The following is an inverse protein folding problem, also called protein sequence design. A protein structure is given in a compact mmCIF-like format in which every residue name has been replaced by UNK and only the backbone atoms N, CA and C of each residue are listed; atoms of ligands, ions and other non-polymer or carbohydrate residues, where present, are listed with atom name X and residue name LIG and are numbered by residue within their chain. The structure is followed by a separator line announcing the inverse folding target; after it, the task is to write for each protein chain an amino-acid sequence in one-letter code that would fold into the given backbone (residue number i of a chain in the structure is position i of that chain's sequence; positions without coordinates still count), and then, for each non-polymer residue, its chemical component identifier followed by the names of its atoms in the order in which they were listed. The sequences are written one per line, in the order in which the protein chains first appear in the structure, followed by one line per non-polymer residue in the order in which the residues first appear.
data_IF_757288095298
#
_entry.id   IF_757288095298
#
_cell.length_a   1.000
_cell.length_b   1.000
_cell.length_c   1.000
_cell.angle_alpha   90.00
_cell.angle_beta   90.00
_cell.angle_gamma   90.00
#
_symmetry.space_group_name_H-M   'P 1'
#
loop_
_entity.id
_entity.type
_entity.pdbx_description
1 polymer ?
#
# COMPACT_ATOMS: atom_id res chain seq x y z
N UNK A 1 -66.08 43.94 -22.71
CA UNK A 1 -65.68 43.18 -24.07
C UNK A 1 -64.92 42.29 -24.21
N UNK A 2 -65.17 40.97 -24.61
CA UNK A 2 -64.64 39.96 -25.00
C UNK A 2 -63.85 38.83 -24.05
N UNK A 3 -64.12 38.17 -23.18
CA UNK A 3 -63.16 36.97 -22.30
C UNK A 3 -63.81 35.95 -22.94
N UNK A 4 -62.53 35.33 -24.01
CA UNK A 4 -62.88 33.87 -24.40
C UNK A 4 -62.82 32.86 -23.66
N UNK A 5 -63.68 31.84 -23.95
CA UNK A 5 -63.52 30.22 -23.46
C UNK A 5 -62.69 29.58 -24.19
N UNK A 6 -61.90 28.87 -23.67
CA UNK A 6 -61.38 27.58 -24.37
C UNK A 6 -61.59 26.02 -23.60
N UNK A 7 -62.21 25.52 -23.90
CA UNK A 7 -62.51 23.96 -23.26
C UNK A 7 -61.43 22.72 -22.55
N UNK A 8 -61.81 22.25 -21.77
CA UNK A 8 -61.12 21.35 -21.56
C UNK A 8 -61.45 19.94 -22.25
N UNK A 9 -60.58 19.19 -22.82
CA UNK A 9 -60.72 17.67 -23.17
C UNK A 9 -59.56 16.63 -22.63
N UNK A 10 -60.04 15.94 -22.11
CA UNK A 10 -59.31 14.92 -21.60
C UNK A 10 -58.48 13.63 -22.58
N UNK A 11 -57.53 13.26 -22.37
CA UNK A 11 -56.54 11.97 -23.42
C UNK A 11 -55.97 10.98 -22.34
N UNK A 12 -56.32 9.86 -22.21
CA UNK A 12 -55.81 8.72 -21.67
C UNK A 12 -53.98 8.54 -22.37
N UNK A 13 -53.08 7.86 -21.49
CA UNK A 13 -51.66 7.62 -21.51
C UNK A 13 -51.96 6.31 -22.28
N UNK A 14 -51.49 6.37 -23.84
CA UNK A 14 -50.55 5.17 -24.16
C UNK A 14 -50.17 4.67 -23.53
N UNK A 15 -49.84 3.11 -23.78
CA UNK A 15 -48.65 2.04 -23.30
C UNK A 15 -48.11 1.88 -24.46
N UNK A 16 -46.69 2.01 -24.42
CA UNK A 16 -45.84 2.23 -25.12
C UNK A 16 -45.26 0.54 -24.99
N UNK A 17 -45.47 -0.70 -25.85
CA UNK A 17 -44.88 -1.70 -25.60
C UNK A 17 -43.03 -1.62 -25.95
N UNK A 18 -42.00 -1.66 -25.31
CA UNK A 18 -40.67 -2.28 -25.68
C UNK A 18 -40.20 -3.38 -26.44
N UNK A 19 -40.05 -3.47 -27.44
CA UNK A 19 -39.64 -4.56 -27.88
C UNK A 19 -38.48 -5.17 -27.18
N UNK A 20 -38.65 -6.30 -26.64
CA UNK A 20 -37.15 -7.19 -26.22
C UNK A 20 -36.46 -7.41 -27.25
N UNK A 21 -35.12 -6.74 -27.54
CA UNK A 21 -34.20 -7.38 -28.67
C UNK A 21 -33.27 -8.35 -27.93
N UNK A 22 -33.35 -9.83 -28.46
CA UNK A 22 -32.12 -10.45 -27.93
C UNK A 22 -31.44 -10.22 -28.66
N UNK A 23 -30.30 -10.43 -28.26
CA UNK A 23 -29.05 -9.97 -28.22
C UNK A 23 -28.29 -11.34 -27.92
N UNK A 24 -28.39 -12.27 -29.38
CA UNK A 24 -27.49 -13.32 -29.30
C UNK A 24 -26.56 -13.10 -28.81
N UNK A 25 -26.32 -14.18 -28.17
CA UNK A 25 -24.90 -14.60 -27.38
C UNK A 25 -23.25 -14.74 -28.35
N UNK A 26 -22.82 -13.61 -28.75
CA UNK A 26 -21.34 -13.82 -29.32
C UNK A 26 -20.74 -14.34 -28.05
N UNK A 27 -20.29 -15.09 -28.17
CA UNK A 27 -19.05 -15.96 -27.39
C UNK A 27 -17.65 -15.15 -28.34
N UNK A 28 -17.63 -13.65 -27.64
CA UNK A 28 -16.27 -13.25 -27.84
C UNK A 28 -15.27 -13.90 -26.75
N UNK A 29 -14.36 -15.05 -26.74
CA UNK A 29 -13.53 -15.29 -26.00
C UNK A 29 -12.59 -14.20 -25.80
N UNK A 30 -12.68 -13.39 -24.98
CA UNK A 30 -11.98 -12.77 -24.24
C UNK A 30 -10.91 -13.37 -23.41
N UNK A 31 -9.82 -13.78 -24.24
CA UNK A 31 -8.86 -14.00 -23.19
C UNK A 31 -8.04 -12.72 -22.78
N UNK A 32 -8.65 -12.51 -21.45
CA UNK A 32 -9.01 -11.30 -20.88
C UNK A 32 -7.13 -11.19 -19.98
N UNK A 33 -6.44 -10.46 -20.51
CA UNK A 33 -4.86 -10.47 -20.03
C UNK A 33 -4.75 -11.12 -18.47
N UNK A 34 -4.89 -12.57 -18.06
CA UNK A 34 -4.83 -13.07 -16.98
C UNK A 34 -3.36 -12.54 -16.19
N UNK A 35 -4.26 -11.63 -15.21
CA UNK A 35 -3.37 -11.11 -14.29
C UNK A 35 -1.94 -11.82 -13.51
N UNK A 36 -1.22 -11.69 -13.30
CA UNK A 36 -0.14 -12.88 -13.03
C UNK A 36 -0.33 -13.14 -11.17
N UNK A 37 -0.76 -14.61 -10.87
CA UNK A 37 -1.29 -14.70 -9.66
C UNK A 37 0.22 -14.55 -8.54
N UNK A 38 0.10 -14.38 -7.71
CA UNK A 38 1.31 -13.58 -6.89
C UNK A 38 1.04 -13.82 -5.31
N UNK A 39 1.62 -14.69 -4.39
CA UNK A 39 1.57 -14.57 -3.19
C UNK A 39 1.28 -12.87 -2.51
N UNK A 40 2.45 -12.08 -2.56
CA UNK A 40 2.63 -11.21 -2.39
C UNK A 40 2.98 -10.00 -3.28
N UNK A 41 2.78 -8.72 -3.31
CA UNK A 41 3.36 -7.46 -4.17
C UNK A 41 3.57 -6.50 -2.60
N UNK A 42 4.75 -6.18 -2.78
CA UNK A 42 5.76 -5.79 -1.82
C UNK A 42 6.18 -3.61 -2.46
N UNK A 43 5.46 -2.93 -2.08
CA UNK A 43 5.73 -1.17 -2.90
C UNK A 43 6.49 -0.76 -1.59
N UNK A 44 7.60 -0.86 -2.12
CA UNK A 44 8.17 0.22 -1.09
C UNK A 44 8.53 1.35 -1.45
N UNK A 45 8.03 2.23 -0.80
CA UNK A 45 7.68 4.45 -0.84
C UNK A 45 9.19 4.66 -0.90
N UNK A 46 9.61 5.47 -1.92
CA UNK A 46 10.42 5.86 -2.33
C UNK A 46 9.98 7.20 -2.82
N UNK A 47 11.30 8.68 -2.94
CA UNK A 47 11.24 10.02 -3.28
C UNK A 47 12.63 9.58 -4.51
N UNK A 48 12.64 10.95 -5.11
CA UNK A 48 13.44 11.05 -6.12
C UNK A 48 14.86 11.21 -5.73
N UNK A 49 14.67 12.18 -4.28
CA UNK A 49 16.17 12.14 -2.97
C UNK A 49 16.38 10.97 -2.53
N UNK A 50 16.12 9.92 -2.83
CA UNK A 50 15.68 8.59 -1.67
C UNK A 50 16.85 7.75 -2.34
N UNK A 51 17.76 8.03 -3.24
CA UNK A 51 18.45 7.23 -4.59
C UNK A 51 19.62 6.21 -3.42
N UNK A 52 19.82 7.00 -2.73
CA UNK A 52 21.11 6.50 -1.69
C UNK A 52 20.42 5.04 -0.71
N UNK A 53 18.77 5.59 -0.19
CA UNK A 53 18.64 4.79 0.40
C UNK A 53 17.67 3.36 -0.20
N UNK A 54 17.50 3.70 -1.35
CA UNK A 54 17.20 1.98 -2.58
C UNK A 54 18.46 1.28 -2.47
N UNK A 55 19.45 1.82 -2.79
CA UNK A 55 20.83 1.65 -2.77
C UNK A 55 21.22 0.38 -1.78
N UNK A 56 20.88 1.89 -0.67
CA UNK A 56 20.73 0.53 0.90
C UNK A 56 20.05 -1.13 0.97
N UNK A 57 18.71 -0.67 0.30
CA UNK A 57 18.03 -1.70 0.67
C UNK A 57 18.50 -2.66 -0.32
N UNK A 58 19.06 -2.59 -1.20
CA UNK A 58 19.47 -3.53 -2.44
C UNK A 58 20.48 -4.29 -2.21
N UNK A 59 21.41 -3.13 -1.12
CA UNK A 59 22.73 -3.95 -0.44
C UNK A 59 22.36 -4.86 0.87
N UNK A 60 20.51 -4.61 1.26
CA UNK A 60 21.20 -5.59 2.45
C UNK A 60 19.92 -6.78 1.93
N UNK A 61 18.27 -6.09 2.31
CA UNK A 61 17.54 -6.92 2.73
C UNK A 61 16.85 -7.08 1.18
N UNK A 62 16.71 -6.22 0.48
CA UNK A 62 16.12 -6.40 -1.16
C UNK A 62 17.10 -7.23 -2.10
N UNK A 63 16.59 -8.18 -2.26
CA UNK A 63 16.98 -9.26 -3.53
C UNK A 63 17.46 -8.48 -4.94
N UNK A 64 18.23 -8.39 -5.53
CA UNK A 64 18.67 -7.73 -6.88
C UNK A 64 18.70 -9.12 -8.19
N UNK A 65 18.65 -8.64 -9.55
CA UNK A 65 18.76 -8.97 -10.56
C UNK A 65 18.24 -10.61 -10.37
N UNK A 66 18.63 -11.71 -10.85
CA UNK A 66 18.48 -13.04 -10.98
C UNK A 66 17.54 -13.93 -9.41
N UNK A 67 17.99 -12.90 -8.86
CA UNK A 67 17.55 -13.53 -7.17
C UNK A 67 15.98 -12.84 -7.23
N UNK A 68 15.90 -11.64 -7.09
CA UNK A 68 14.75 -10.91 -7.45
C UNK A 68 14.01 -11.76 -8.69
N UNK A 69 13.98 -11.66 -9.31
CA UNK A 69 13.06 -12.32 -10.60
C UNK A 69 12.76 -14.08 -9.93
N UNK A 70 13.15 -14.81 -9.38
CA UNK A 70 13.90 -16.33 -9.19
C UNK A 70 12.70 -16.00 -7.74
N UNK A 71 12.52 -14.87 -7.02
CA UNK A 71 11.92 -14.80 -5.69
C UNK A 71 10.72 -14.69 -6.39
N UNK A 72 10.59 -13.62 -6.95
CA UNK A 72 8.89 -13.59 -8.16
C UNK A 72 8.35 -14.29 -8.91
N UNK A 73 9.53 -15.76 -9.42
CA UNK A 73 8.96 -17.14 -10.48
C UNK A 73 8.69 -17.97 -9.32
N UNK A 74 9.52 -18.37 -8.18
CA UNK A 74 9.30 -19.57 -7.43
C UNK A 74 8.60 -19.42 -5.77
N UNK A 75 8.72 -18.01 -5.68
CA UNK A 75 7.66 -17.72 -4.30
C UNK A 75 6.15 -16.87 -4.23
N UNK A 76 6.25 -16.18 -5.47
CA UNK A 76 5.28 -15.25 -6.04
C UNK A 76 5.18 -13.95 -4.99
N UNK A 77 6.49 -13.52 -5.04
CA UNK A 77 6.85 -12.34 -4.02
C UNK A 77 7.27 -11.45 -4.59
N UNK A 78 6.53 -10.38 -5.36
CA UNK A 78 7.28 -8.96 -5.83
C UNK A 78 7.28 -8.13 -5.37
N UNK A 79 8.60 -7.25 -5.41
CA UNK A 79 9.10 -6.43 -4.58
C UNK A 79 9.41 -5.16 -5.40
N UNK A 80 8.82 -4.20 -5.61
CA UNK A 80 8.84 -3.15 -6.67
C UNK A 80 9.35 -1.82 -5.04
N UNK A 81 10.17 -0.88 -5.93
CA UNK A 81 9.87 0.57 -5.75
C UNK A 81 9.16 1.51 -6.03
N UNK A 82 7.65 1.86 -5.33
CA UNK A 82 6.67 2.45 -5.80
C UNK A 82 7.15 3.97 -6.52
N UNK A 83 6.97 4.63 -7.13
CA UNK A 83 7.48 6.11 -7.66
C UNK A 83 6.45 6.71 -8.50
N UNK A 84 5.85 7.85 -8.31
CA UNK A 84 5.44 8.74 -9.46
C UNK A 84 6.17 9.50 -10.47
N UNK A 85 5.98 10.25 -10.91
CA UNK A 85 6.52 11.14 -12.02
C UNK A 85 6.81 12.58 -11.26
N UNK A 86 7.15 13.24 -11.97
CA UNK A 86 7.53 14.91 -11.52
C UNK A 86 6.74 15.20 -12.19
N UNK A 87 6.05 16.70 -11.80
CA UNK A 87 5.18 17.52 -12.53
C UNK A 87 5.59 17.89 -13.82
N UNK A 88 6.29 18.04 -13.98
CA UNK A 88 7.12 18.91 -15.52
C UNK A 88 7.45 17.69 -16.60
N UNK A 89 6.98 17.70 -17.75
CA UNK A 89 7.58 16.87 -18.73
C UNK A 89 8.97 17.03 -19.39
N UNK A 90 9.44 15.48 -19.40
CA UNK A 90 10.99 15.64 -19.44
C UNK A 90 12.22 15.88 -18.44
N UNK A 91 11.46 16.09 -17.17
CA UNK A 91 12.40 16.45 -16.56
C UNK A 91 13.49 15.45 -15.95
N UNK A 92 14.91 15.95 -15.36
CA UNK A 92 15.91 15.32 -15.05
C UNK A 92 15.67 14.06 -14.05
N UNK A 93 14.69 14.63 -12.65
CA UNK A 93 14.37 13.59 -11.90
C UNK A 93 13.76 12.61 -12.20
N UNK A 94 12.91 12.63 -13.48
CA UNK A 94 12.26 11.26 -14.27
C UNK A 94 13.29 10.60 -14.87
N UNK A 95 14.22 11.53 -15.70
CA UNK A 95 15.56 10.73 -16.32
C UNK A 95 16.46 9.94 -15.52
N UNK A 96 16.51 10.41 -14.26
CA UNK A 96 17.37 9.57 -13.50
C UNK A 96 16.89 8.14 -13.12
N UNK A 97 15.30 8.33 -12.54
CA UNK A 97 14.31 6.85 -12.26
C UNK A 97 14.72 6.08 -13.67
N UNK A 98 14.88 6.43 -14.79
CA UNK A 98 14.38 5.70 -15.86
C UNK A 98 15.43 5.16 -16.16
N UNK A 99 16.78 5.70 -16.06
CA UNK A 99 18.17 5.39 -15.87
C UNK A 99 18.37 4.11 -14.60
N UNK A 100 18.28 4.42 -13.40
CA UNK A 100 17.84 3.29 -12.34
C UNK A 100 17.06 1.95 -13.10
N UNK A 101 15.61 2.04 -13.25
CA UNK A 101 15.25 1.32 -13.75
C UNK A 101 15.61 0.21 -14.86
N UNK A 102 16.20 1.18 -15.76
CA UNK A 102 17.02 0.24 -16.56
C UNK A 102 18.19 -0.81 -16.20
N UNK A 103 18.86 -0.31 -15.46
CA UNK A 103 19.88 -0.95 -14.77
C UNK A 103 19.14 -2.42 -13.86
N UNK A 104 18.32 -1.94 -12.91
CA UNK A 104 17.87 -2.64 -11.95
C UNK A 104 16.65 -3.17 -11.66
N UNK A 105 15.18 -2.86 -12.58
CA UNK A 105 14.29 -3.56 -13.12
C UNK A 105 13.37 -3.26 -12.30
N UNK A 106 13.59 -2.68 -10.63
CA UNK A 106 13.10 -2.91 -9.52
C UNK A 106 11.92 -1.69 -9.27
N UNK A 107 11.58 -0.75 -10.38
CA UNK A 107 10.75 0.34 -10.32
C UNK A 107 9.12 -0.30 -10.51
N UNK A 108 8.02 0.07 -10.14
CA UNK A 108 6.71 0.41 -10.40
C UNK A 108 6.64 2.04 -10.59
N UNK A 109 6.16 2.36 -11.56
CA UNK A 109 6.32 3.93 -11.69
C UNK A 109 4.86 4.09 -11.91
N UNK A 110 4.23 4.82 -11.00
CA UNK A 110 2.52 5.22 -10.65
C UNK A 110 2.31 6.83 -11.45
N UNK A 111 1.11 6.12 -12.19
CA UNK A 111 0.24 7.91 -12.33
C UNK A 111 -0.05 8.38 -11.35
N UNK A 112 1.00 9.62 -10.81
CA UNK A 112 0.81 10.21 -9.55
C UNK A 112 2.13 11.30 -9.98
N UNK A 113 1.73 12.47 -9.75
CA UNK A 113 2.43 13.43 -9.69
C UNK A 113 3.27 13.67 -8.22
N UNK A 114 4.41 13.40 -8.15
CA UNK A 114 5.26 13.10 -6.80
C UNK A 114 5.16 14.19 -5.91
N UNK A 115 5.43 14.68 -4.49
CA UNK A 115 5.14 15.70 -3.71
C UNK A 115 4.77 15.39 -2.27
N UNK A 116 5.69 16.81 -1.38
CA UNK A 116 5.60 16.20 -0.06
C UNK A 116 4.36 15.88 0.80
N UNK A 117 3.22 16.07 0.53
CA UNK A 117 1.68 16.21 0.84
C UNK A 117 1.25 15.38 0.17
N UNK A 118 1.41 14.45 -0.71
CA UNK A 118 0.70 13.81 -1.75
C UNK A 118 0.93 12.27 -1.25
N UNK A 119 1.60 11.79 0.04
CA UNK A 119 1.96 10.56 0.37
C UNK A 119 0.86 9.43 0.17
N UNK A 120 -0.83 9.94 1.65
CA UNK A 120 -1.91 9.50 0.73
C UNK A 120 -2.45 9.33 -0.47
N UNK A 121 -2.37 9.91 -1.21
CA UNK A 121 -2.91 9.74 -2.61
C UNK A 121 -1.99 9.12 -3.37
N UNK A 122 -0.14 9.02 -3.49
CA UNK A 122 0.36 7.99 -3.80
C UNK A 122 0.14 6.42 -3.32
N UNK A 123 0.14 6.39 -1.99
CA UNK A 123 -0.62 4.92 -1.39
C UNK A 123 -1.84 4.61 -2.08
N UNK A 124 -2.93 5.24 -2.11
CA UNK A 124 -3.90 4.87 -3.07
C UNK A 124 -3.72 4.81 -4.36
N UNK A 125 -3.27 5.00 -4.91
CA UNK A 125 -2.69 4.91 -6.16
C UNK A 125 -1.91 3.56 -6.51
N UNK A 126 -0.88 3.28 -5.96
CA UNK A 126 -0.28 2.08 -5.61
C UNK A 126 -1.13 0.69 -5.37
N UNK A 127 -2.27 0.85 -4.44
CA UNK A 127 -3.01 0.21 -4.26
C UNK A 127 -3.56 -0.41 -5.36
N UNK A 128 -4.56 0.52 -6.00
CA UNK A 128 -5.27 0.39 -7.47
C UNK A 128 -4.45 -0.14 -8.68
N UNK A 129 -3.60 0.63 -8.79
CA UNK A 129 -2.55 0.81 -9.84
C UNK A 129 -1.92 -1.32 -9.63
N UNK A 130 -1.56 -1.54 -8.43
CA UNK A 130 -1.11 -3.10 -7.99
C UNK A 130 -2.06 -4.29 -8.25
N UNK A 131 -3.21 -4.09 -8.11
CA UNK A 131 -4.58 -4.96 -8.19
C UNK A 131 -4.74 -5.01 -9.82
N UNK A 132 -4.53 -3.74 -10.35
CA UNK A 132 -4.80 -3.85 -11.77
C UNK A 132 -3.70 -4.65 -12.48
N UNK A 133 -2.57 -5.22 -11.75
CA UNK A 133 -1.57 -5.39 -12.77
C UNK A 133 -1.06 -6.70 -11.83
N UNK A 134 -1.36 -7.19 -10.98
CA UNK A 134 -0.90 -8.56 -10.08
C UNK A 134 -2.58 -8.80 -9.29
N UNK A 135 -2.54 -10.18 -9.49
CA UNK A 135 -3.52 -11.30 -9.02
C UNK A 135 -3.10 -11.46 -7.35
N UNK A 136 -2.80 -10.71 -6.32
CA UNK A 136 -1.98 -11.14 -4.89
C UNK A 136 -2.84 -11.26 -3.67
N UNK A 137 -2.67 -12.14 -3.11
CA UNK A 137 -3.13 -12.85 -2.03
C UNK A 137 -3.03 -11.35 -0.91
N UNK A 138 -1.97 -10.90 -1.18
CA UNK A 138 -1.39 -9.15 -0.13
C UNK A 138 -0.54 -8.31 -0.94
N UNK A 139 -0.58 -7.33 -0.05
CA UNK A 139 -0.52 -6.45 -0.89
C UNK A 139 -0.19 -5.47 -0.20
N UNK A 140 1.33 -5.54 0.16
CA UNK A 140 2.51 -4.54 1.30
C UNK A 140 2.71 -3.30 1.41
N UNK A 141 2.72 -2.26 1.80
CA UNK A 141 3.36 -1.20 1.82
C UNK A 141 4.94 -1.15 2.61
N UNK A 142 5.55 -0.26 2.31
CA UNK A 142 7.07 -0.58 3.09
C UNK A 142 7.21 0.97 2.95
N UNK A 143 7.92 1.66 3.89
CA UNK A 143 9.13 2.63 3.74
C UNK A 143 10.34 2.34 3.13
N UNK A 144 11.17 3.16 2.63
CA UNK A 144 12.49 3.01 2.34
C UNK A 144 13.61 3.06 2.94
N UNK A 145 13.29 3.43 4.52
CA UNK A 145 14.07 3.44 5.47
C UNK A 145 13.55 2.53 6.53
N UNK A 146 13.36 1.45 6.12
CA UNK A 146 12.74 0.19 7.13
C UNK A 146 13.29 -1.21 6.77
N UNK A 147 14.13 -1.71 7.76
CA UNK A 147 14.53 -2.58 7.78
C UNK A 147 13.72 -4.12 7.54
N UNK A 148 13.42 -4.90 6.71
CA UNK A 148 12.68 -6.04 6.86
C UNK A 148 13.54 -7.73 6.84
N UNK A 149 12.33 -8.40 7.37
CA UNK A 149 13.01 -10.14 6.78
C UNK A 149 11.80 -10.61 6.58
N UNK A 150 11.83 -10.75 4.86
CA UNK A 150 11.14 -11.56 3.83
C UNK A 150 10.46 -12.42 4.24
N UNK A 151 11.04 -13.49 4.62
CA UNK A 151 11.06 -14.89 5.01
C UNK A 151 9.40 -14.50 5.88
N UNK A 152 9.93 -14.05 7.50
CA UNK A 152 9.31 -13.45 8.63
C UNK A 152 8.02 -12.75 8.46
N UNK A 153 7.84 -11.59 7.37
CA UNK A 153 7.35 -11.10 6.59
C UNK A 153 5.93 -12.19 5.53
N UNK A 154 6.75 -13.20 4.74
CA UNK A 154 5.90 -13.69 4.06
C UNK A 154 5.16 -15.27 5.14
N UNK A 155 6.21 -15.74 6.11
CA UNK A 155 5.44 -16.58 6.86
C UNK A 155 3.99 -16.41 7.75
N UNK A 156 4.41 -15.00 8.21
CA UNK A 156 2.98 -14.37 9.47
C UNK A 156 2.04 -14.16 7.84
N UNK A 157 1.87 -13.98 7.39
CA UNK A 157 0.79 -13.17 6.06
C UNK A 157 0.37 -14.94 5.65
N UNK A 158 1.28 -15.81 5.29
CA UNK A 158 0.83 -16.82 5.22
C UNK A 158 -0.08 -17.43 6.67
N UNK A 159 0.00 -17.54 7.44
CA UNK A 159 -0.35 -18.08 8.98
C UNK A 159 -1.82 -17.24 8.57
N UNK A 160 -2.05 -16.62 7.98
CA UNK A 160 -3.52 -15.54 8.02
C UNK A 160 -4.33 -15.50 6.69
N UNK A 161 -3.75 -16.33 5.46
CA UNK A 161 -4.29 -16.76 4.49
C UNK A 161 -6.16 -16.96 4.49
N UNK A 162 -6.10 -17.98 5.30
CA UNK A 162 -7.82 -18.00 5.60
C UNK A 162 -8.32 -17.21 6.02
N UNK A 163 -7.96 -16.11 6.59
CA UNK A 163 -8.67 -14.78 7.30
C UNK A 163 -9.24 -14.35 5.87
N UNK A 164 -10.34 -13.90 6.48
CA UNK A 164 -11.21 -12.56 5.16
C UNK A 164 -10.89 -11.53 5.52
N UNK A 165 -10.54 -10.77 4.27
CA UNK A 165 -10.04 -9.32 4.86
C UNK A 165 -9.00 -8.79 5.96
N UNK A 166 -7.76 -8.80 5.75
CA UNK A 166 -7.00 -9.11 6.41
C UNK A 166 -6.18 -7.45 6.35
N UNK A 167 -6.14 -6.72 7.51
CA UNK A 167 -5.02 -5.75 7.75
C UNK A 167 -4.52 -6.13 9.07
N UNK A 168 -2.79 -6.07 8.96
CA UNK A 168 -2.07 -6.38 9.88
C UNK A 168 -0.91 -5.24 9.46
N UNK A 169 -0.59 -5.21 11.00
CA UNK A 169 1.13 -4.51 10.74
C UNK A 169 1.17 -4.23 12.59
N UNK A 170 1.64 -3.19 13.17
CA UNK A 170 1.45 -2.65 14.49
C UNK A 170 0.77 -1.75 14.26
N UNK A 171 -0.22 -2.00 15.24
CA UNK A 171 -1.29 -1.15 15.56
C UNK A 171 -1.24 -0.10 16.83
N UNK A 172 -1.63 0.93 15.90
CA UNK A 172 -1.77 2.06 17.12
C UNK A 172 -2.52 2.98 17.14
N UNK A 173 -2.71 3.37 18.15
CA UNK A 173 -4.04 4.67 18.24
C UNK A 173 -3.32 5.89 18.91
N UNK A 174 -3.34 7.29 18.47
CA UNK A 174 -2.45 8.43 19.00
C UNK A 174 -3.20 9.78 19.20
N UNK A 175 -3.03 10.83 19.86
CA UNK A 175 -3.69 12.19 19.84
C UNK A 175 -3.83 12.89 18.11
N UNK A 176 -4.98 13.24 17.92
CA UNK A 176 -4.88 13.45 16.72
C UNK A 176 -3.83 15.04 16.31
N UNK A 177 -3.15 15.37 15.55
CA UNK A 177 -2.58 16.47 15.32
C UNK A 177 -3.43 17.71 15.02
N UNK A 178 -3.56 18.40 15.71
CA UNK A 178 -4.38 19.49 15.73
C UNK A 178 -3.09 20.64 15.57
N UNK A 179 -2.46 21.30 16.30
CA UNK A 179 -1.23 21.84 16.29
C UNK A 179 -0.43 22.47 15.13
N UNK A 180 -0.98 23.36 14.61
CA UNK A 180 0.28 24.26 13.24
C UNK A 180 1.45 24.00 13.09
N UNK A 181 2.00 23.77 14.06
CA UNK A 181 3.30 23.24 14.24
C UNK A 181 4.01 22.11 14.26
N UNK A 182 2.60 21.20 14.03
CA UNK A 182 3.12 19.73 14.11
C UNK A 182 3.48 19.87 12.10
N UNK A 183 4.30 18.61 11.89
CA UNK A 183 4.98 18.18 10.74
C UNK A 183 3.69 17.71 10.27
N UNK A 184 2.93 16.92 10.77
CA UNK A 184 1.49 16.11 10.11
C UNK A 184 0.54 16.73 10.89
N UNK A 185 0.25 17.90 10.57
CA UNK A 185 -0.84 18.29 11.30
C UNK A 185 -2.21 18.23 9.91
N UNK A 186 -3.41 17.41 11.18
CA UNK A 186 -4.36 17.16 10.34
C UNK A 186 -5.11 18.66 10.28
N UNK A 187 -5.48 18.98 9.02
CA UNK A 187 -6.61 20.08 8.95
C UNK A 187 -7.90 19.99 8.97
N UNK A 188 -8.32 19.08 8.68
CA UNK A 188 -9.65 18.37 8.86
C UNK A 188 -9.96 17.54 10.23
N UNK A 189 -9.06 17.81 11.39
CA UNK A 189 -8.98 17.55 12.38
C UNK A 189 -10.07 17.33 13.66
N UNK A 190 -11.35 18.56 12.77
CA UNK A 190 -12.86 18.12 13.51
C UNK A 190 -13.42 16.99 13.00
N UNK A 191 -13.33 15.88 12.07
CA UNK A 191 -13.78 15.11 11.48
C UNK A 191 -13.51 13.87 12.76
N UNK A 192 -12.33 13.65 13.17
CA UNK A 192 -11.73 12.79 14.14
C UNK A 192 -12.88 13.28 15.68
N UNK A 193 -13.40 14.09 16.03
CA UNK A 193 -14.95 14.23 16.86
C UNK A 193 -13.53 15.42 17.52
N UNK A 194 -14.14 15.69 18.99
CA UNK A 194 -13.75 16.93 19.95
C UNK A 194 -12.23 17.04 19.60
N UNK A 195 -12.23 18.17 20.02
CA UNK A 195 -10.17 18.36 20.02
C UNK A 195 -9.84 17.46 21.81
N UNK A 196 -8.62 16.87 21.16
CA UNK A 196 -7.94 15.77 22.17
C UNK A 196 -8.51 14.31 22.00
N UNK A 197 -9.07 14.50 21.03
CA UNK A 197 -9.58 12.82 20.49
C UNK A 197 -8.65 12.25 19.85
N UNK A 198 -8.15 11.15 19.80
CA UNK A 198 -7.52 10.18 19.19
C UNK A 198 -7.71 9.52 17.67
N UNK A 199 -7.08 9.47 17.23
CA UNK A 199 -7.44 8.92 15.61
C UNK A 199 -7.88 7.78 16.28
N UNK A 200 -8.81 6.75 15.41
CA UNK A 200 -8.96 5.33 15.46
C UNK A 200 -7.77 4.74 15.71
N UNK A 201 -7.86 3.18 15.47
CA UNK A 201 -6.76 2.20 15.59
C UNK A 201 -6.46 2.05 14.07
N UNK A 202 -4.97 2.34 13.82
CA UNK A 202 -4.79 1.97 12.43
C UNK A 202 -3.39 1.46 12.78
N UNK A 203 -2.38 0.40 11.51
CA UNK A 203 -1.07 0.03 11.84
C UNK A 203 -0.36 1.31 11.74
N UNK A 204 0.70 1.41 11.63
CA UNK A 204 1.71 2.36 11.54
C UNK A 204 2.34 2.47 10.41
N UNK A 205 2.64 3.51 10.07
CA UNK A 205 3.01 3.79 8.40
C UNK A 205 4.08 3.38 8.03
N UNK A 206 5.11 2.38 8.88
CA UNK A 206 6.64 2.03 8.17
C UNK A 206 6.56 0.90 7.88
N UNK A 207 5.68 -0.04 7.99
CA UNK A 207 5.34 -1.41 7.16
C UNK A 207 3.42 -1.42 7.22
N UNK A 208 3.05 -2.12 6.86
CA UNK A 208 1.57 -2.69 6.82
C UNK A 208 1.05 -3.79 5.66
N UNK A 209 0.02 -5.38 5.53
CA UNK A 209 0.02 -5.49 4.93
C UNK A 209 -1.62 -5.28 4.83
N UNK A 210 -2.22 -5.70 3.79
CA UNK A 210 -3.65 -5.80 3.31
C UNK A 210 -4.28 -6.87 2.29
N UNK A 211 -4.77 -7.51 2.84
CA UNK A 211 -5.14 -8.84 2.14
C UNK A 211 -6.13 -8.26 0.61
N UNK A 212 -6.24 -9.16 -0.56
CA UNK A 212 -6.50 -9.08 -1.55
C UNK A 212 -7.79 -8.20 -1.49
N UNK A 213 -9.12 -8.17 -0.93
CA UNK A 213 -10.69 -7.95 -0.70
C UNK A 213 -10.68 -6.36 -0.37
N UNK A 214 -9.40 -6.26 0.68
CA UNK A 214 -9.05 -4.77 1.02
C UNK A 214 -8.22 -3.67 0.07
N UNK A 215 -7.57 -4.61 -0.69
CA UNK A 215 -7.12 -3.60 -1.86
C UNK A 215 -7.88 -3.56 -2.90
N UNK A 216 -8.63 -4.82 -3.12
CA UNK A 216 -9.95 -4.13 -4.54
C UNK A 216 -10.51 -3.53 -4.10
N UNK A 217 -11.08 -3.49 -3.05
CA UNK A 217 -12.11 -2.19 -1.86
C UNK A 217 -11.33 -0.59 -2.34
N UNK A 218 -10.46 -0.79 -2.29
CA UNK A 218 -9.36 0.79 -2.54
C UNK A 218 -9.63 1.10 -3.71
N UNK A 219 -9.29 -0.32 -4.84
CA UNK A 219 -9.52 0.27 -6.30
C UNK A 219 -10.69 0.76 -7.01
N UNK A 220 -11.59 -0.45 -6.21
CA UNK A 220 -13.03 -0.47 -6.95
C UNK A 220 -13.69 1.44 -6.09
N UNK A 221 -13.09 1.81 -4.78
CA UNK A 221 -13.93 3.00 -4.55
C UNK A 221 -12.95 4.28 -4.24
N UNK A 222 -12.37 4.14 -5.50
CA UNK A 222 -10.52 4.88 -5.27
C UNK A 222 -11.77 6.53 -5.31
N UNK A 223 -12.62 6.73 -6.29
CA UNK A 223 -12.89 8.31 -6.32
C UNK A 223 -13.24 8.80 -4.58
N UNK A 224 -14.17 7.63 -4.07
CA UNK A 224 -14.81 8.43 -3.22
C UNK A 224 -13.54 8.15 -1.55
N UNK A 225 -12.95 7.55 -2.02
CA UNK A 225 -11.97 7.63 -0.59
C UNK A 225 -11.22 8.55 -0.15
N UNK A 226 -11.87 9.49 1.12
CA UNK A 226 -10.81 10.21 1.49
C UNK A 226 -9.44 10.30 2.00
N UNK A 227 -8.59 11.20 2.13
CA UNK A 227 -7.72 11.59 2.18
C UNK A 227 -7.52 12.23 3.40
N UNK A 228 -6.45 12.32 4.14
CA UNK A 228 -5.71 12.76 5.71
C UNK A 228 -4.84 13.12 5.08
N UNK A 229 -4.09 13.67 6.05
CA UNK A 229 -2.69 14.38 5.97
C UNK A 229 -1.59 12.81 6.41
N UNK A 230 -1.91 12.23 7.80
CA UNK A 230 -0.95 11.24 8.00
C UNK A 230 -1.76 10.17 6.80
N UNK A 231 -0.31 9.35 6.02
CA UNK A 231 -0.77 8.39 4.91
C UNK A 231 -1.26 6.92 5.54
N UNK A 232 -0.87 6.86 6.82
CA UNK A 232 -1.24 5.41 7.61
C UNK A 232 -2.92 5.50 8.26
N UNK A 233 -3.41 6.64 9.06
CA UNK A 233 -4.32 7.11 9.02
C UNK A 233 -5.12 7.40 8.03
N UNK A 234 -4.90 8.02 7.00
CA UNK A 234 -5.61 7.24 5.47
C UNK A 234 -6.01 5.95 5.48
N UNK A 235 -5.07 5.31 5.35
CA UNK A 235 -5.80 3.76 5.05
C UNK A 235 -6.17 3.08 5.98
N UNK A 236 -6.60 3.39 7.26
CA UNK A 236 -7.32 2.99 8.52
C UNK A 236 -8.64 3.49 8.19
N UNK A 237 -8.50 4.52 7.56
CA UNK A 237 -10.04 5.57 7.67
C UNK A 237 -10.81 4.79 7.15
N UNK A 238 -10.21 3.85 5.59
CA UNK A 238 -10.60 2.91 4.86
C UNK A 238 -11.47 1.90 5.34
N UNK A 239 -11.47 1.33 6.10
CA UNK A 239 -11.48 0.13 6.76
C UNK A 239 -12.13 0.40 8.31
N UNK A 240 -12.47 1.41 8.71
CA UNK A 240 -13.32 1.90 9.86
C UNK A 240 -14.61 1.14 9.78
N UNK A 241 -15.47 1.62 9.00
CA UNK A 241 -16.60 0.79 8.79
C UNK A 241 -16.93 -0.56 7.99
N UNK A 242 -15.62 -1.39 7.40
CA UNK A 242 -15.96 -2.72 7.25
C UNK A 242 -15.39 -3.44 8.02
N UNK A 243 -15.84 -4.76 7.49
CA UNK A 243 -16.23 -6.10 8.64
C UNK A 243 -14.11 -6.51 8.39
N UNK A 244 -13.32 -5.68 9.39
CA UNK A 244 -11.54 -5.87 8.99
C UNK A 244 -11.28 -7.32 9.68
N UNK A 245 -10.28 -7.49 9.61
CA UNK A 245 -10.11 -8.46 10.65
C UNK A 245 -8.14 -7.80 10.75
N UNK A 246 -8.19 -6.89 11.90
CA UNK A 246 -6.85 -5.98 12.66
C UNK A 246 -6.65 -6.52 13.25
N UNK A 247 -5.72 -7.34 12.44
CA UNK A 247 -4.23 -8.02 13.25
C UNK A 247 -2.99 -7.20 13.75
N UNK A 248 -3.09 -7.03 15.54
CA UNK A 248 -2.00 -6.29 15.74
C UNK A 248 -0.42 -7.16 16.21
N UNK A 249 0.28 -7.29 15.39
CA UNK A 249 1.25 -7.89 15.30
C UNK A 249 2.77 -7.00 15.88
N UNK A 250 3.32 -7.02 16.87
CA UNK A 250 4.52 -6.60 17.28
C UNK A 250 5.95 -6.73 16.76
N UNK A 251 5.72 -7.31 15.98
CA UNK A 251 6.77 -7.86 15.14
C UNK A 251 6.88 -7.10 14.18
N UNK A 252 5.59 -6.44 13.83
CA UNK A 252 6.28 -5.57 12.75
C UNK A 252 6.77 -3.75 13.11
N UNK A 253 7.50 -3.77 14.10
CA UNK A 253 7.53 -2.71 15.01
C UNK A 253 8.53 -2.98 15.98
N UNK A 254 9.27 -3.96 15.87
CA UNK A 254 10.58 -4.42 16.45
C UNK A 254 11.35 -2.55 16.12
N UNK A 255 11.94 -2.29 17.63
CA UNK A 255 13.13 -1.19 17.17
C UNK A 255 14.47 -1.85 16.97
N UNK A 256 15.30 -0.87 16.61
CA UNK A 256 16.94 -1.54 15.94
C UNK A 256 17.49 -1.85 17.46
N UNK A 257 18.66 -2.72 17.09
CA UNK A 257 19.35 -2.80 17.75
C UNK A 257 20.24 -2.32 19.35
N UNK A 258 19.41 -3.04 20.68
CA UNK A 258 19.70 -4.13 20.59
C UNK A 258 18.22 -4.98 20.84
N UNK A 259 17.25 -4.53 20.51
CA UNK A 259 16.20 -4.87 20.87
C UNK A 259 15.34 -5.92 19.76
N UNK A 260 15.62 -5.69 18.16
CA UNK A 260 15.48 -6.87 16.83
C UNK A 260 16.58 -8.08 17.06
N UNK A 261 17.55 -8.02 17.66
CA UNK A 261 18.93 -8.74 17.99
C UNK A 261 18.08 -10.16 19.14
N UNK A 262 18.10 -9.21 20.32
CA UNK A 262 17.66 -10.10 21.14
C UNK A 262 16.06 -10.78 20.94
N UNK A 263 15.78 -10.20 20.01
CA UNK A 263 14.00 -11.06 19.57
C UNK A 263 14.38 -12.21 18.83
N UNK A 264 15.69 -12.30 18.02
CA UNK A 264 15.66 -12.65 17.01
C UNK A 264 16.70 -13.90 17.69
N UNK A 265 17.72 -13.68 18.57
CA UNK A 265 18.06 -14.89 19.21
C UNK A 265 17.19 -15.95 20.13
N UNK A 266 16.04 -15.13 20.93
CA UNK A 266 14.57 -15.84 21.39
C UNK A 266 13.63 -16.72 20.42
N UNK A 267 13.97 -16.55 18.99
CA UNK A 267 13.51 -16.93 18.24
C UNK A 267 11.85 -16.53 17.96
N UNK A 268 11.71 -14.93 18.16
CA UNK A 268 10.35 -14.42 17.65
C UNK A 268 11.05 -13.43 16.68
N UNK A 269 11.51 -14.05 15.95
CA UNK A 269 12.21 -12.94 14.31
C UNK A 269 11.22 -12.03 14.31
N UNK A 270 11.95 -10.54 13.88
CA UNK A 270 10.49 -9.56 13.60
C UNK A 270 10.73 -9.50 12.06
N UNK A 271 9.33 -9.00 11.72
CA UNK A 271 9.05 -8.65 10.14
C UNK A 271 9.98 -7.53 9.92
N UNK A 272 9.83 -6.48 10.89
CA UNK A 272 10.52 -5.32 10.91
C UNK A 272 11.19 -4.70 11.69
N UNK A 273 12.14 -3.64 11.54
CA UNK A 273 12.79 -3.21 12.50
C UNK A 273 13.09 -1.98 11.84
N UNK A 274 12.95 -1.06 13.21
CA UNK A 274 12.86 0.24 12.26
C UNK A 274 12.78 1.39 14.13
N UNK A 275 13.47 2.65 13.92
CA UNK A 275 13.48 3.74 15.31
C UNK A 275 12.46 4.59 15.40
N UNK A 276 12.10 4.77 16.02
CA UNK A 276 10.54 5.86 16.18
C UNK A 276 10.96 7.14 16.45
N UNK A 277 12.29 7.14 17.00
CA UNK A 277 13.21 8.60 16.63
C UNK A 277 13.09 9.58 15.48
N UNK A 278 12.76 8.84 14.57
CA UNK A 278 12.64 9.09 13.22
C UNK A 278 11.93 8.35 12.31
N UNK A 279 11.05 7.63 12.80
CA UNK A 279 9.93 6.81 12.18
C UNK A 279 10.49 6.09 11.12
N UNK A 280 11.65 5.53 10.98
CA UNK A 280 12.32 4.80 10.02
C UNK A 280 14.06 4.46 11.05
N UNK A 281 14.77 3.37 10.47
CA UNK A 281 16.05 3.81 10.99
C UNK A 281 16.84 5.41 10.48
N UNK A 282 17.19 5.55 11.84
CA UNK A 282 17.68 6.48 11.72
C UNK A 282 19.34 6.32 11.39
N UNK A 283 19.42 7.53 9.72
CA UNK A 283 20.59 7.67 9.37
C UNK A 283 20.45 6.19 8.43
N UNK A 284 19.51 5.44 8.11
CA UNK A 284 19.17 4.45 7.13
C UNK A 284 20.26 4.22 6.22
N UNK A 285 20.90 5.59 5.29
CA UNK A 285 22.09 4.98 4.47
C UNK A 285 23.35 4.71 5.04
N UNK A 286 23.12 4.49 5.90
CA UNK A 286 25.02 4.44 6.92
C UNK A 286 24.48 3.26 8.05
N UNK A 287 23.17 2.90 8.60
CA UNK A 287 22.66 2.06 9.00
C UNK A 287 21.95 0.94 9.15
N UNK A 288 21.52 0.75 7.90
CA UNK A 288 20.96 -0.31 7.24
C UNK A 288 21.44 -1.67 7.41
N UNK A 289 22.64 -1.78 6.82
CA UNK A 289 23.93 -2.82 6.89
C UNK A 289 23.71 -3.31 8.48
N UNK A 290 24.22 -2.67 8.99
CA UNK A 290 24.54 -3.05 10.82
C UNK A 290 23.36 -3.76 10.81
N UNK A 291 22.06 -2.75 10.99
CA UNK A 291 20.71 -3.40 11.32
C UNK A 291 20.92 -4.73 10.95
N UNK A 292 21.13 -4.58 9.63
CA UNK A 292 20.33 -5.91 8.76
C UNK A 292 21.37 -7.12 8.99
N UNK A 293 22.56 -6.83 9.31
CA UNK A 293 24.01 -8.10 9.80
C UNK A 293 23.18 -8.23 11.24
N UNK A 294 23.19 -7.45 11.96
CA UNK A 294 22.28 -7.80 13.56
C UNK A 294 20.61 -8.68 14.08
N UNK A 295 20.13 -8.36 13.05
CA UNK A 295 18.56 -8.57 13.32
C UNK A 295 18.07 -8.72 11.79
N UNK A 296 19.18 -9.43 10.83
CA UNK A 296 18.59 -10.40 9.77
C UNK A 296 17.95 -11.77 10.03
N UNK A 297 17.20 -12.10 8.91
CA UNK A 297 17.11 -13.70 9.27
C UNK A 297 17.89 -14.38 8.48
N UNK A 298 18.20 -15.68 8.05
CA UNK A 298 18.82 -16.69 7.27
C UNK A 298 18.69 -15.84 6.13
N UNK A 299 19.61 -16.40 5.12
CA UNK A 299 19.20 -15.79 3.17
C UNK A 299 18.40 -16.94 3.02
N UNK A 300 18.63 -18.14 3.53
CA UNK A 300 17.51 -19.48 3.45
C UNK A 300 16.40 -19.38 3.86
N UNK A 301 15.95 -18.59 4.80
CA UNK A 301 14.50 -17.88 5.22
C UNK A 301 13.47 -18.05 4.49
N UNK A 302 13.45 -16.89 3.25
CA UNK A 302 12.49 -16.73 2.56
C UNK A 302 11.95 -18.05 1.52
N UNK A 303 13.48 -18.48 1.27
CA UNK A 303 13.28 -19.57 0.58
C UNK A 303 12.86 -20.94 1.09
N UNK A 304 13.17 -20.95 2.19
CA UNK A 304 12.26 -22.38 3.17
C UNK A 304 10.63 -21.80 3.37
N UNK A 305 10.67 -20.44 3.57
CA UNK A 305 8.97 -19.93 3.70
C UNK A 305 7.87 -20.90 3.07
N UNK A 306 7.01 -21.73 3.74
CA UNK A 306 5.90 -22.12 3.47
C UNK A 306 4.89 -21.38 2.94
N UNK A 307 4.69 -21.22 1.41
CA UNK A 307 3.58 -20.42 0.92
C UNK A 307 2.68 -21.32 0.05
#
# INVERSE_FOLDING_TARGET
MLQKQLSVTQSSPKIVETKIVNVSTTNSSTEGNQRKKVFMVVGINTAFSSRKRRDSLRETWMPQGEKLEKLEKEKGIVIKFMIGHSAAADSVLDKEIDAEDAQYKDFFRLDHVEGYYKLSAKTKIFFSSAVAKWDAEYYVKIDDDVHVNLGALASTLASHRHKPRVYIGCMKSGPVLTKKTAKYREPEFWKFGEEGNKYFRHATGQIYAISKDLATYISVNQPILHKYANEDVTLGSWFIGLEVDQIDDRNFCCSTPPDCEMKAEAGEMCVASFDWKCSGVCRSVDRMWMVHTMCGEDEKDVWNAKL
#
